data_IF_634120403595
#
_entry.id   IF_634120403595
#
_cell.length_a   1.000
_cell.length_b   1.000
_cell.length_c   1.000
_cell.angle_alpha   90.00
_cell.angle_beta   90.00
_cell.angle_gamma   90.00
#
_symmetry.space_group_name_H-M   'P 1'
#
loop_
_entity.id
_entity.type
_entity.pdbx_description
1 polymer ?
#
# COMPACT_ATOMS: atom_id res chain seq x y z
N UNK A 1 -27.32 7.78 5.60
CA UNK A 1 -25.88 6.68 5.53
C UNK A 1 -24.68 8.12 5.83
N UNK A 2 -24.97 8.92 4.72
CA UNK A 2 -24.05 9.69 4.45
C UNK A 2 -23.83 10.41 5.70
N UNK A 3 -24.54 11.13 6.50
CA UNK A 3 -24.53 12.27 7.31
C UNK A 3 -23.40 11.41 8.70
N UNK A 4 -24.01 10.10 8.84
CA UNK A 4 -22.76 9.61 9.98
C UNK A 4 -21.43 9.54 9.28
N UNK A 5 -21.20 9.06 8.41
CA UNK A 5 -19.62 9.22 7.76
C UNK A 5 -19.37 10.65 8.17
N UNK A 6 -19.70 10.99 7.56
CA UNK A 6 -19.27 12.53 7.17
C UNK A 6 -18.98 13.06 8.59
N UNK A 7 -19.71 12.59 10.16
CA UNK A 7 -19.10 13.35 11.04
C UNK A 7 -17.70 12.41 11.36
N UNK A 8 -17.35 11.73 10.98
CA UNK A 8 -16.27 10.65 10.94
C UNK A 8 -14.87 11.91 10.53
N UNK A 9 -15.00 11.73 9.43
CA UNK A 9 -13.85 12.62 8.36
C UNK A 9 -14.97 13.58 7.71
N UNK A 10 -14.65 14.79 7.55
CA UNK A 10 -15.97 15.48 6.23
C UNK A 10 -14.85 15.87 5.12
N UNK A 11 -15.32 15.52 4.28
CA UNK A 11 -14.95 15.39 2.73
C UNK A 11 -14.46 16.94 2.05
N UNK A 12 -13.37 16.89 1.74
CA UNK A 12 -12.70 18.46 1.33
C UNK A 12 -14.31 18.71 0.45
N UNK A 13 -14.29 20.07 0.12
CA UNK A 13 -14.98 20.64 -1.11
C UNK A 13 -14.39 20.66 -2.06
N UNK A 14 -14.53 19.68 -2.91
CA UNK A 14 -14.21 20.14 -4.53
C UNK A 14 -14.94 21.41 -5.02
N UNK A 15 -14.22 22.42 -4.92
CA UNK A 15 -13.84 23.25 -6.14
C UNK A 15 -13.62 23.53 -7.44
N UNK A 16 -12.74 22.57 -8.06
CA UNK A 16 -11.91 22.22 -9.18
C UNK A 16 -12.38 20.67 -9.63
N UNK A 17 -13.28 20.65 -10.37
CA UNK A 17 -13.65 18.99 -10.97
C UNK A 17 -12.54 18.79 -12.15
N UNK A 18 -12.26 19.47 -12.87
CA UNK A 18 -11.08 19.21 -13.61
C UNK A 18 -9.80 18.37 -13.25
N UNK A 19 -9.31 19.38 -12.14
CA UNK A 19 -8.23 19.16 -11.43
C UNK A 19 -8.42 17.54 -10.67
N UNK A 20 -9.56 17.39 -10.13
CA UNK A 20 -10.01 16.47 -9.33
C UNK A 20 -9.40 14.92 -10.60
N UNK A 21 -9.97 15.13 -11.61
CA UNK A 21 -10.23 14.08 -12.90
C UNK A 21 -8.37 13.80 -12.92
N UNK A 22 -7.45 15.23 -13.35
CA UNK A 22 -6.14 15.06 -13.47
C UNK A 22 -5.47 14.33 -12.52
N UNK A 23 -5.78 14.19 -11.40
CA UNK A 23 -5.23 13.32 -10.41
C UNK A 23 -5.54 12.25 -10.58
N UNK A 24 -6.65 11.50 -10.60
CA UNK A 24 -6.95 10.70 -10.74
C UNK A 24 -6.28 9.81 -11.92
N UNK A 25 -6.04 10.66 -12.99
CA UNK A 25 -5.30 10.20 -14.33
C UNK A 25 -3.78 10.05 -14.34
N UNK A 26 -3.47 10.82 -12.95
CA UNK A 26 -1.69 11.38 -12.79
C UNK A 26 -1.50 9.95 -11.60
N UNK A 27 -2.60 9.67 -11.14
CA UNK A 27 -2.50 8.52 -10.35
C UNK A 27 -2.63 6.78 -11.09
N UNK A 28 -3.21 6.50 -12.30
CA UNK A 28 -3.16 5.77 -13.09
C UNK A 28 -1.40 5.62 -13.67
N UNK A 29 -1.06 6.93 -14.51
CA UNK A 29 0.02 7.03 -14.72
C UNK A 29 1.03 6.69 -13.88
N UNK A 30 1.27 6.96 -12.67
CA UNK A 30 2.25 6.39 -11.89
C UNK A 30 2.21 4.92 -11.50
N UNK A 31 0.94 4.41 -11.34
CA UNK A 31 0.66 2.95 -11.01
C UNK A 31 1.69 2.33 -12.14
N UNK A 32 1.15 2.80 -13.42
CA UNK A 32 1.52 2.14 -15.13
C UNK A 32 3.07 2.06 -14.98
N UNK A 33 3.87 3.36 -14.18
CA UNK A 33 5.36 3.30 -14.25
C UNK A 33 5.92 2.44 -12.85
N UNK A 34 5.26 2.97 -12.47
CA UNK A 34 5.42 1.76 -11.11
C UNK A 34 5.41 0.02 -11.52
N UNK A 35 4.06 -0.17 -12.31
CA UNK A 35 4.27 -1.56 -12.50
C UNK A 35 5.59 -1.76 -13.79
N UNK A 36 5.91 -1.39 -14.67
CA UNK A 36 6.75 -1.23 -15.39
C UNK A 36 8.10 -1.42 -15.27
N UNK A 37 8.12 -0.73 -13.77
CA UNK A 37 9.84 -0.37 -13.23
C UNK A 37 10.29 -1.85 -12.16
N UNK A 38 9.32 -2.14 -11.93
CA UNK A 38 8.71 -3.09 -11.07
C UNK A 38 9.16 -4.60 -12.04
N UNK A 39 8.93 -4.85 -12.94
CA UNK A 39 9.19 -5.47 -14.00
C UNK A 39 10.68 -5.92 -14.52
N UNK A 40 10.70 -4.61 -15.21
CA UNK A 40 12.08 -4.34 -15.58
C UNK A 40 13.18 -4.59 -14.43
N UNK A 41 12.97 -4.30 -12.85
CA UNK A 41 13.76 -4.64 -12.11
C UNK A 41 13.64 -6.11 -11.76
N UNK A 42 12.84 -6.99 -11.98
CA UNK A 42 12.87 -8.49 -11.72
C UNK A 42 13.26 -9.05 -12.82
N UNK A 43 13.65 -8.48 -13.90
CA UNK A 43 14.58 -9.29 -15.42
C UNK A 43 15.79 -8.38 -15.50
N UNK A 44 16.16 -6.98 -14.32
CA UNK A 44 17.84 -6.41 -14.16
C UNK A 44 19.30 -7.25 -13.86
N UNK A 45 19.69 -7.98 -14.43
CA UNK A 45 20.42 -8.81 -13.98
C UNK A 45 21.69 -7.72 -13.34
N UNK A 46 21.85 -8.12 -11.95
CA UNK A 46 23.17 -6.65 -11.12
C UNK A 46 24.00 -7.27 -11.34
N UNK A 47 24.90 -5.94 -11.97
CA UNK A 47 26.07 -6.07 -12.21
C UNK A 47 26.59 -5.04 -11.10
N UNK A 48 27.25 -5.51 -10.18
CA UNK A 48 27.70 -5.10 -8.98
C UNK A 48 29.27 -3.57 -9.37
N UNK A 49 29.94 -3.88 -10.17
CA UNK A 49 30.79 -2.91 -11.27
C UNK A 49 30.25 -1.69 -11.58
N UNK A 50 28.84 -1.84 -12.32
CA UNK A 50 28.04 -0.86 -12.43
C UNK A 50 27.56 -0.10 -11.24
N UNK A 51 27.81 1.57 -11.27
CA UNK A 51 27.70 2.57 -10.04
C UNK A 51 26.03 2.42 -9.55
N UNK A 52 25.34 2.33 -10.76
CA UNK A 52 23.49 2.61 -10.48
C UNK A 52 23.11 1.58 -9.71
N UNK A 53 23.75 0.26 -10.07
CA UNK A 53 23.69 -1.36 -10.03
C UNK A 53 23.77 -1.50 -8.47
N UNK A 54 24.70 -0.66 -8.05
CA UNK A 54 24.94 -0.71 -6.61
C UNK A 54 23.72 -0.07 -5.43
N UNK A 55 23.09 0.83 -6.21
CA UNK A 55 21.77 1.62 -5.82
C UNK A 55 20.78 0.49 -5.21
N UNK A 56 20.76 0.16 -6.60
CA UNK A 56 19.74 -0.72 -6.80
C UNK A 56 19.89 -1.95 -5.61
N UNK A 57 21.03 -2.76 -5.33
CA UNK A 57 21.73 -4.04 -4.50
C UNK A 57 21.49 -3.07 -3.10
N UNK A 58 21.75 -1.97 -2.72
CA UNK A 58 22.03 -1.74 -1.34
C UNK A 58 20.63 -1.61 -1.22
N UNK A 59 19.84 -0.77 -1.54
CA UNK A 59 18.23 -0.58 -1.22
C UNK A 59 17.52 -1.40 -1.79
N UNK A 60 17.70 -2.98 -2.13
CA UNK A 60 17.12 -4.11 -2.34
C UNK A 60 16.07 -3.99 -3.28
N UNK A 61 15.99 -2.74 -4.27
CA UNK A 61 14.92 -2.97 -4.91
C UNK A 61 13.91 -3.94 -5.54
N UNK A 62 14.62 -4.57 -5.88
CA UNK A 62 13.89 -5.50 -6.63
C UNK A 62 13.26 -6.41 -6.19
N UNK A 63 13.82 -7.01 -4.14
CA UNK A 63 12.57 -7.25 -3.22
C UNK A 63 11.87 -6.46 -3.07
N UNK A 64 12.02 -5.35 -2.79
CA UNK A 64 11.42 -4.17 -2.40
C UNK A 64 10.10 -4.39 -3.12
N UNK A 65 10.20 -4.17 -4.67
CA UNK A 65 9.05 -3.95 -5.25
C UNK A 65 8.16 -5.62 -5.93
N UNK A 66 9.02 -6.27 -5.11
CA UNK A 66 8.18 -7.89 -5.13
C UNK A 66 7.79 -7.66 -4.55
N UNK A 67 7.70 -7.52 -3.27
CA UNK A 67 6.93 -7.27 -1.76
C UNK A 67 5.34 -6.60 -1.76
N UNK A 68 4.80 -7.03 -1.40
CA UNK A 68 3.37 -6.36 -0.98
C UNK A 68 3.43 -4.98 -0.46
N UNK A 69 4.38 -4.87 1.06
CA UNK A 69 4.28 -3.89 1.51
C UNK A 69 4.38 -2.71 0.95
N UNK A 70 5.85 -2.37 0.03
CA UNK A 70 5.24 -1.20 -0.48
C UNK A 70 4.48 -0.45 -1.53
N UNK A 71 3.58 -1.49 -1.57
CA UNK A 71 2.62 -1.43 -2.98
C UNK A 71 1.06 -1.32 -1.84
N UNK A 72 1.18 -1.84 -0.38
CA UNK A 72 0.04 -1.13 0.62
C UNK A 72 0.48 0.56 1.44
N UNK A 73 1.93 0.53 1.15
CA UNK A 73 2.17 1.68 1.69
C UNK A 73 1.77 2.63 1.02
N UNK A 74 2.22 2.63 -0.70
CA UNK A 74 1.77 3.41 -2.00
C UNK A 74 0.17 3.69 -1.50
N UNK A 75 -0.79 2.78 -2.02
CA UNK A 75 -2.13 2.80 -1.40
C UNK A 75 -2.82 3.43 -0.95
N UNK A 76 -2.03 3.05 0.51
CA UNK A 76 -2.77 3.57 2.00
C UNK A 76 -2.38 5.49 1.52
N UNK A 77 -1.45 6.16 1.39
CA UNK A 77 -0.76 7.30 1.49
C UNK A 77 -1.92 7.83 -0.10
N UNK A 78 -2.37 7.46 -1.01
CA UNK A 78 -3.22 7.48 -2.09
C UNK A 78 -4.60 7.67 -1.60
N UNK A 79 -4.90 6.74 -0.68
CA UNK A 79 -6.08 6.61 0.18
C UNK A 79 -6.31 8.05 1.12
N UNK A 80 -5.58 7.87 2.03
CA UNK A 80 -5.35 9.26 3.42
C UNK A 80 -5.36 10.14 2.89
N UNK A 81 -4.47 10.48 1.61
CA UNK A 81 -4.78 12.30 1.21
C UNK A 81 -5.67 12.47 0.44
N UNK A 82 -6.25 11.59 -0.34
CA UNK A 82 -7.66 12.02 -1.26
C UNK A 82 -8.35 12.87 -0.73
N UNK A 83 -9.45 13.44 -1.61
CA UNK A 83 -10.13 14.42 -1.27
C UNK A 83 -11.43 13.82 -0.53
N UNK A 84 -12.27 12.87 -0.67
CA UNK A 84 -13.48 12.23 0.34
C UNK A 84 -13.08 10.60 -0.43
N UNK A 85 -13.57 9.85 0.25
CA UNK A 85 -13.80 8.13 0.15
C UNK A 85 -14.28 7.45 -1.62
N UNK A 86 -14.90 8.52 -1.72
CA UNK A 86 -14.93 7.73 -3.51
C UNK A 86 -13.90 8.23 -4.20
N UNK A 87 -13.06 9.47 -4.35
CA UNK A 87 -11.98 9.39 -4.46
C UNK A 87 -10.37 8.47 -4.23
N UNK A 88 -10.85 8.53 -2.90
CA UNK A 88 -9.51 7.25 -2.45
C UNK A 88 -9.71 5.92 -3.01
N UNK A 89 -11.13 5.24 -3.15
CA UNK A 89 -11.50 4.27 -3.71
C UNK A 89 -11.08 4.38 -5.17
N UNK A 90 -11.33 5.24 -5.91
CA UNK A 90 -10.94 5.39 -7.57
C UNK A 90 -9.00 5.28 -7.62
N UNK A 91 -8.57 6.38 -7.07
CA UNK A 91 -7.65 6.92 -7.02
C UNK A 91 -6.76 5.20 -7.10
N UNK A 92 -7.35 4.89 -5.79
CA UNK A 92 -6.42 3.22 -5.20
C UNK A 92 -6.06 2.29 -6.12
N UNK A 93 -7.89 2.17 -6.47
CA UNK A 93 -8.09 1.23 -7.87
C UNK A 93 -7.68 1.64 -9.42
N UNK A 94 -7.28 3.00 -9.09
CA UNK A 94 -6.49 3.23 -11.12
C UNK A 94 -5.46 2.89 -10.64
N UNK A 95 -4.96 3.14 -9.62
CA UNK A 95 -2.80 2.81 -9.13
C UNK A 95 -2.93 1.13 -9.23
N UNK A 96 -4.03 0.50 -8.46
CA UNK A 96 -3.33 -0.92 -9.19
C UNK A 96 -3.97 -1.92 -10.18
N UNK A 97 -4.78 -1.14 -10.89
CA UNK A 97 -5.15 -1.47 -12.23
C UNK A 97 -3.88 -1.13 -13.05
N UNK A 98 -3.59 0.31 -13.49
CA UNK A 98 -1.61 0.54 -13.97
C UNK A 98 -1.35 -0.04 -13.82
N UNK A 99 -0.74 -1.02 -12.62
CA UNK A 99 0.21 -1.21 -12.09
C UNK A 99 0.35 -2.87 -12.74
N UNK A 100 -1.18 -3.52 -12.26
CA UNK A 100 -1.14 -5.04 -12.63
C UNK A 100 -1.08 -4.87 -14.11
N UNK A 101 -1.64 -4.31 -14.83
CA UNK A 101 -1.77 -4.41 -16.12
C UNK A 101 -0.81 -4.00 -17.20
N UNK A 102 0.18 -3.28 -16.61
CA UNK A 102 1.42 -2.46 -16.63
C UNK A 102 2.47 -3.74 -16.89
N UNK A 103 2.54 -4.14 -15.77
CA UNK A 103 3.30 -5.11 -14.95
C UNK A 103 3.14 -7.00 -15.84
N UNK A 104 1.73 -7.32 -16.03
CA UNK A 104 1.62 -8.50 -16.69
C UNK A 104 1.66 -8.28 -18.28
N UNK A 105 1.57 -7.10 -18.73
CA UNK A 105 1.65 -6.53 -20.23
C UNK A 105 3.09 -6.73 -20.41
N UNK A 106 4.36 -6.30 -19.37
CA UNK A 106 5.49 -5.95 -19.58
C UNK A 106 6.09 -7.26 -20.06
N UNK A 107 5.60 -8.32 -18.92
CA UNK A 107 6.06 -9.96 -19.43
C UNK A 107 5.59 -10.61 -20.19
N UNK A 108 4.55 -10.45 -20.63
CA UNK A 108 4.00 -11.12 -21.82
C UNK A 108 4.75 -10.53 -22.81
N UNK A 109 4.73 -9.33 -23.23
CA UNK A 109 5.62 -8.24 -24.45
C UNK A 109 7.22 -8.85 -24.40
N UNK A 110 7.57 -8.26 -23.27
CA UNK A 110 9.06 -8.08 -23.29
C UNK A 110 9.92 -9.69 -22.60
N UNK A 111 9.05 -10.72 -21.37
CA UNK A 111 9.99 -11.61 -20.51
C UNK A 111 9.53 -12.96 -21.59
N UNK A 112 8.74 -13.20 -22.45
CA UNK A 112 7.97 -13.96 -22.99
C UNK A 112 7.20 -14.75 -22.57
N UNK A 113 6.01 -14.67 -21.08
CA UNK A 113 5.77 -16.01 -20.95
C UNK A 113 4.42 -15.33 -20.20
N UNK A 114 3.57 -16.02 -19.64
CA UNK A 114 2.47 -15.22 -19.60
C UNK A 114 2.15 -15.66 -17.24
N UNK A 115 2.64 -15.09 -16.73
CA UNK A 115 2.18 -14.88 -15.59
C UNK A 115 0.58 -15.02 -14.55
N UNK A 116 -0.54 -15.48 -15.70
CA UNK A 116 -1.95 -15.42 -14.90
C UNK A 116 -2.00 -16.09 -13.89
N UNK A 117 -1.62 -17.44 -13.22
CA UNK A 117 -1.84 -17.98 -12.11
C UNK A 117 -1.12 -16.84 -11.07
N UNK A 118 -0.03 -16.33 -10.82
CA UNK A 118 0.20 -14.90 -9.69
C UNK A 118 -0.12 -14.10 -9.83
N UNK A 119 -0.55 -13.53 -11.24
CA UNK A 119 -1.34 -12.22 -11.15
C UNK A 119 -2.83 -12.05 -10.64
N UNK A 120 -3.73 -13.32 -10.65
CA UNK A 120 -5.32 -13.70 -10.21
C UNK A 120 -5.25 -13.23 -8.77
N UNK A 121 -4.14 -13.26 -8.09
CA UNK A 121 -4.00 -12.55 -6.56
C UNK A 121 -4.23 -11.14 -6.72
N UNK A 122 -3.35 -10.83 -7.63
CA UNK A 122 -3.23 -9.26 -7.78
C UNK A 122 -4.46 -8.58 -8.10
N UNK A 123 -5.08 -9.38 -9.34
CA UNK A 123 -6.32 -8.89 -9.88
C UNK A 123 -7.41 -8.76 -8.65
N UNK A 124 -8.11 -9.99 -7.96
CA UNK A 124 -8.51 -9.91 -6.68
C UNK A 124 -8.38 -8.84 -5.53
N UNK A 125 -6.90 -8.27 -5.68
CA UNK A 125 -6.52 -7.28 -4.50
C UNK A 125 -7.01 -6.11 -5.35
N UNK A 126 -6.61 -5.79 -6.56
CA UNK A 126 -7.26 -4.79 -7.50
C UNK A 126 -8.76 -4.52 -7.27
N UNK A 127 -9.62 -5.82 -7.45
CA UNK A 127 -11.00 -5.76 -7.32
C UNK A 127 -11.86 -5.20 -6.29
N UNK A 128 -10.87 -5.55 -5.09
CA UNK A 128 -11.57 -5.05 -3.37
C UNK A 128 -10.63 -3.69 -3.25
N UNK A 129 -9.73 -3.63 -3.45
CA UNK A 129 -9.29 -1.82 -4.04
C UNK A 129 -9.97 -0.81 -3.62
N UNK A 130 -11.03 -0.57 -4.19
CA UNK A 130 -12.10 0.55 -4.10
C UNK A 130 -12.19 0.52 -2.61
N UNK A 131 -12.77 -0.80 -2.04
CA UNK A 131 -13.56 -0.75 -1.10
C UNK A 131 -12.63 -0.41 -0.10
N UNK A 132 -11.26 -0.85 0.14
CA UNK A 132 -10.39 -0.80 1.22
C UNK A 132 -9.68 0.49 1.26
N UNK A 133 -9.97 1.49 0.22
CA UNK A 133 -9.33 2.68 -0.07
C UNK A 133 -10.49 3.80 0.41
N UNK A 134 -11.36 3.72 0.19
CA UNK A 134 -12.64 4.17 1.03
C UNK A 134 -12.52 4.11 2.54
N UNK A 135 -12.76 2.70 2.88
CA UNK A 135 -12.07 2.48 4.50
C UNK A 135 -10.76 3.42 4.95
N UNK A 136 -9.80 3.19 4.58
CA UNK A 136 -8.48 3.68 4.60
C UNK A 136 -8.59 5.49 4.58
N UNK A 137 -9.13 6.00 3.91
CA UNK A 137 -9.69 7.61 4.33
C UNK A 137 -9.89 8.23 5.87
N UNK A 138 -11.13 7.21 5.98
CA UNK A 138 -11.68 7.46 7.56
C UNK A 138 -10.61 7.52 8.20
N UNK A 139 -9.15 6.42 8.22
CA UNK A 139 -8.18 6.46 9.36
C UNK A 139 -7.72 7.67 10.05
N UNK A 140 -7.59 9.27 9.04
CA UNK A 140 -7.25 10.22 9.84
C UNK A 140 -8.32 11.01 10.20
N UNK A 141 -9.01 10.11 11.21
CA UNK A 141 -10.02 11.66 12.12
C UNK A 141 -9.73 11.70 13.12
N UNK A 142 -10.25 12.24 14.09
CA UNK A 142 -10.06 12.59 15.35
C UNK A 142 -11.63 11.61 16.46
N UNK A 143 -11.58 10.71 15.60
CA UNK A 143 -13.04 9.56 16.18
C UNK A 143 -12.62 8.62 16.71
N UNK A 144 -12.87 7.84 17.32
CA UNK A 144 -12.98 6.49 17.50
C UNK A 144 -12.33 5.02 16.55
N UNK A 145 -13.57 5.18 15.66
CA UNK A 145 -13.81 4.96 14.70
C UNK A 145 -12.48 4.97 13.88
N UNK A 146 -11.88 5.84 13.43
CA UNK A 146 -10.60 6.34 12.93
C UNK A 146 -9.24 5.67 13.46
N UNK A 147 -9.28 5.18 15.11
CA UNK A 147 -8.41 4.58 15.74
C UNK A 147 -8.43 3.46 15.16
N UNK A 148 -9.40 2.53 15.48
CA UNK A 148 -10.23 1.47 15.34
C UNK A 148 -9.38 1.27 13.78
N UNK A 149 -9.69 1.91 12.72
CA UNK A 149 -9.46 2.03 10.90
C UNK A 149 -7.59 1.87 11.67
N UNK A 150 -7.22 2.83 11.93
CA UNK A 150 -5.76 3.32 11.94
C UNK A 150 -5.00 1.95 12.86
N UNK A 151 -5.77 1.37 13.75
CA UNK A 151 -5.28 0.21 14.76
C UNK A 151 -5.09 -0.88 13.33
N UNK A 152 -6.19 -1.34 12.84
CA UNK A 152 -5.94 -2.71 11.74
C UNK A 152 -5.44 -2.17 10.45
N UNK A 153 -4.84 -1.18 9.91
CA UNK A 153 -4.13 -0.58 8.82
C UNK A 153 -2.61 -0.72 9.57
N UNK A 154 -2.41 -0.94 10.68
CA UNK A 154 -1.11 -0.96 11.66
C UNK A 154 -1.00 -2.47 11.73
N UNK A 155 -1.50 -3.39 11.84
CA UNK A 155 -1.95 -4.32 12.06
C UNK A 155 -0.88 -4.83 10.83
N UNK A 156 -2.19 -4.65 9.94
CA UNK A 156 -2.10 -5.09 8.59
C UNK A 156 -0.43 -4.81 7.90
N UNK A 157 0.11 -3.40 8.19
CA UNK A 157 1.32 -3.05 7.77
C UNK A 157 2.60 -4.30 8.56
N UNK A 158 2.16 -4.37 9.77
CA UNK A 158 2.87 -5.18 10.83
C UNK A 158 2.92 -6.49 10.52
N UNK A 159 2.22 -7.03 10.06
CA UNK A 159 2.06 -8.17 9.41
C UNK A 159 2.79 -8.71 7.84
N UNK A 160 3.28 -8.05 7.27
CA UNK A 160 3.86 -7.19 6.10
C UNK A 160 5.12 -6.82 6.12
N UNK A 161 5.40 -6.35 6.84
CA UNK A 161 6.84 -5.97 7.35
C UNK A 161 7.93 -6.35 8.48
N UNK A 162 7.22 -7.49 9.15
CA UNK A 162 7.97 -7.92 10.23
C UNK A 162 7.27 -9.65 9.94
N UNK A 163 8.46 -10.40 10.67
CA UNK A 163 8.10 -12.08 11.11
C UNK A 163 7.42 -12.00 12.59
N UNK A 164 6.09 -11.81 12.24
CA UNK A 164 5.44 -11.89 13.63
C UNK A 164 5.21 -13.11 14.21
N UNK A 165 4.84 -13.84 15.32
CA UNK A 165 4.35 -15.23 15.66
C UNK A 165 3.78 -14.91 16.20
N UNK A 166 3.39 -15.64 17.69
CA UNK A 166 2.76 -15.53 18.67
C UNK A 166 3.97 -15.18 19.95
N UNK A 167 4.55 -15.78 19.48
CA UNK A 167 6.17 -16.03 20.75
C UNK A 167 7.48 -15.53 19.80
N UNK A 168 7.46 -14.59 18.36
CA UNK A 168 8.35 -14.19 17.96
C UNK A 168 7.97 -13.25 17.32
N UNK A 169 9.14 -12.73 17.10
CA UNK A 169 9.23 -11.14 16.65
C UNK A 169 10.65 -11.07 15.80
N UNK A 170 10.70 -10.97 14.52
CA UNK A 170 11.93 -10.49 13.42
C UNK A 170 12.13 -9.63 12.35
N UNK A 171 12.98 -8.92 11.94
CA UNK A 171 12.79 -8.14 11.46
C UNK A 171 13.13 -8.44 9.98
N UNK A 172 12.22 -8.47 8.96
CA UNK A 172 12.72 -9.23 7.22
C UNK A 172 13.73 -8.24 6.98
N UNK A 173 13.41 -6.93 6.88
CA UNK A 173 14.48 -6.40 6.20
C UNK A 173 14.67 -4.69 6.84
N UNK A 174 15.63 -4.23 6.65
CA UNK A 174 15.89 -2.71 7.18
C UNK A 174 14.90 -1.70 6.63
N UNK A 175 14.85 -2.48 4.86
CA UNK A 175 13.89 -1.38 4.03
C UNK A 175 12.24 -2.02 4.58
N UNK A 176 11.86 -2.78 4.93
CA UNK A 176 10.66 -3.07 5.82
C UNK A 176 10.12 -2.64 6.45
N UNK A 177 11.23 -1.90 7.79
CA UNK A 177 11.13 -1.69 8.62
C UNK A 177 11.15 0.38 8.32
N UNK A 178 11.80 0.45 7.35
CA UNK A 178 11.21 1.91 7.15
C UNK A 178 10.10 1.96 6.18
N UNK A 179 9.41 1.02 5.66
CA UNK A 179 8.05 1.12 5.06
C UNK A 179 7.32 1.10 5.73
N UNK A 180 7.50 0.15 7.37
CA UNK A 180 6.56 0.34 8.39
C UNK A 180 6.41 1.25 8.80
N UNK A 181 7.32 2.18 9.34
CA UNK A 181 7.34 3.48 10.14
C UNK A 181 7.04 4.80 8.64
N UNK A 182 7.22 4.50 7.51
CA UNK A 182 6.64 5.58 6.83
C UNK A 182 4.98 5.39 6.64
N UNK A 183 4.65 4.82 6.95
CA UNK A 183 3.18 4.22 6.84
C UNK A 183 2.74 4.53 8.39
N UNK A 184 3.25 4.38 9.75
CA UNK A 184 2.93 5.27 10.75
C UNK A 184 2.58 6.28 10.53
N UNK A 185 4.08 7.19 9.83
CA UNK A 185 3.82 8.46 9.68
C UNK A 185 3.03 8.88 8.42
N UNK A 186 2.53 8.46 7.25
CA UNK A 186 1.02 8.44 6.67
C UNK A 186 0.01 8.87 7.45
N UNK A 187 -0.15 7.68 8.49
CA UNK A 187 -1.38 7.56 9.77
C UNK A 187 -1.33 8.63 10.84
N UNK A 188 -0.06 9.20 10.97
CA UNK A 188 0.30 10.42 12.05
C UNK A 188 -1.14 11.61 12.29
N UNK A 189 -1.40 11.73 13.24
CA UNK A 189 -2.27 13.09 13.19
C UNK A 189 -2.14 13.74 14.90
N UNK A 190 -2.48 12.96 15.74
CA UNK A 190 -1.89 13.24 17.39
C UNK A 190 -0.80 12.18 18.21
N UNK A 191 -0.21 12.48 18.66
CA UNK A 191 0.46 11.44 19.58
C UNK A 191 -0.31 10.58 20.43
N UNK A 192 -1.40 10.80 21.06
CA UNK A 192 -2.28 10.12 21.54
C UNK A 192 -2.65 8.91 20.71
N UNK A 193 -3.72 9.67 19.64
CA UNK A 193 -4.00 8.33 18.77
C UNK A 193 -3.21 7.63 18.23
N UNK A 194 -2.08 7.96 17.45
CA UNK A 194 -0.93 7.10 16.92
C UNK A 194 -0.66 6.33 17.95
N UNK A 195 -0.64 6.51 19.26
CA UNK A 195 0.15 5.44 20.37
C UNK A 195 -1.05 4.36 20.44
N UNK A 196 -2.41 4.97 20.71
CA UNK A 196 -3.27 4.03 21.07
C UNK A 196 -3.40 2.83 19.51
N UNK A 197 -3.67 3.72 18.55
CA UNK A 197 -3.46 2.62 17.39
C UNK A 197 -2.41 1.71 17.14
N UNK A 198 -1.08 2.14 17.29
CA UNK A 198 -0.28 1.26 17.47
C UNK A 198 0.27 -0.08 18.42
N UNK A 199 -0.06 0.47 19.95
CA UNK A 199 -0.11 -0.87 20.68
C UNK A 199 -1.10 -1.13 20.67
N UNK A 200 -2.48 -1.05 19.83
CA UNK A 200 -3.53 -1.94 19.86
C UNK A 200 -3.58 -3.34 18.10
N UNK A 201 -2.58 -2.25 17.02
CA UNK A 201 -2.50 -3.13 15.98
C UNK A 201 -1.27 -4.10 16.07
N UNK A 202 -0.10 -3.35 16.78
CA UNK A 202 0.79 -4.54 17.35
C UNK A 202 0.62 -5.74 18.21
N UNK A 203 -0.22 -5.58 19.11
CA UNK A 203 -1.52 -6.52 19.70
C UNK A 203 -1.89 -7.78 18.96
N UNK A 204 -2.52 -6.78 18.07
CA UNK A 204 -3.59 -7.58 17.46
C UNK A 204 -2.23 -8.29 16.42
N UNK A 205 -1.39 -8.29 15.73
CA UNK A 205 -0.47 -9.02 15.25
C UNK A 205 0.25 -9.78 15.76
N UNK A 206 0.54 -9.90 16.98
CA UNK A 206 0.88 -11.12 18.02
C UNK A 206 -0.35 -12.22 18.51
N UNK A 207 -1.76 -11.48 18.50
CA UNK A 207 -2.77 -12.86 18.98
C UNK A 207 -3.22 -13.40 17.78
N UNK A 208 -3.01 -12.55 16.02
CA UNK A 208 -3.87 -13.74 14.90
C UNK A 208 -2.51 -13.11 14.01
N UNK A 209 -1.23 -13.75 14.10
CA UNK A 209 -0.74 -13.49 12.72
C UNK A 209 -0.91 -13.70 11.59
N UNK A 210 -1.70 -12.98 10.68
CA UNK A 210 -2.26 -13.42 9.66
C UNK A 210 -1.19 -14.12 8.53
N UNK A 211 0.33 -13.58 8.83
CA UNK A 211 1.23 -14.32 8.12
C UNK A 211 1.29 -15.60 8.23
N UNK A 212 0.84 -16.09 9.24
CA UNK A 212 0.52 -17.53 9.54
C UNK A 212 -0.40 -18.19 7.22
N UNK A 213 -1.14 -17.48 7.20
CA UNK A 213 -2.43 -18.09 6.27
C UNK A 213 -2.21 -16.95 4.99
N UNK A 214 -1.17 -15.99 5.29
CA UNK A 214 -1.16 -15.54 3.79
C UNK A 214 0.43 -16.18 3.39
N UNK A 215 0.23 -17.34 2.97
CA UNK A 215 1.37 -17.96 2.14
C UNK A 215 2.75 -16.79 1.51
N UNK A 216 3.48 -16.32 1.85
CA UNK A 216 4.54 -15.19 1.68
C UNK A 216 5.73 -15.59 2.20
#
# INVERSE_FOLDING_TARGET
MTEALNKIRQPLKISNKPLTVLMSFLVLVFGTGLGIFAKWLDNLEIDSDIWWHRIIEKLDLGILFSEMAIWLLIALAIAVFSFNPIKAAINVFLFFAGMCISYHLYTIIFAGFDPSDYMMKWYLLTAVSPVLGAVCWYAKSGKVVSIVICALIIYVMAVYCFSIGRFYFTFRSWVNTVIFAAAVAVLYRTPKQISIAFVSGIALAFINPLSRYLCI
#
